data_IF_065563761063
#
_entry.id   IF_065563761063
#
_cell.length_a   1.000
_cell.length_b   1.000
_cell.length_c   1.000
_cell.angle_alpha   90.00
_cell.angle_beta   90.00
_cell.angle_gamma   90.00
#
_symmetry.space_group_name_H-M   'P 1'
#
loop_
_entity.id
_entity.type
_entity.pdbx_description
1 polymer ?
#
# COMPACT_ATOMS: atom_id res chain seq x y z
N UNK A 1 6.73 -36.47 7.52
CA UNK A 1 6.72 -35.19 7.11
C UNK A 1 5.87 -34.56 8.76
N UNK A 2 6.99 -34.44 9.54
CA UNK A 2 6.98 -33.96 10.81
C UNK A 2 6.39 -32.61 11.37
N UNK A 3 5.13 -32.39 11.58
CA UNK A 3 5.01 -31.14 12.63
C UNK A 3 5.21 -30.46 13.31
N UNK A 4 6.09 -29.59 13.07
CA UNK A 4 6.84 -28.87 14.38
C UNK A 4 5.72 -27.93 15.14
N UNK A 5 5.39 -28.09 16.31
CA UNK A 5 4.65 -27.17 16.71
C UNK A 5 5.42 -25.77 17.55
N UNK A 6 4.32 -24.98 17.06
CA UNK A 6 4.36 -23.64 17.13
C UNK A 6 4.54 -23.32 18.98
N UNK A 7 5.67 -23.08 19.45
CA UNK A 7 5.58 -22.28 20.59
C UNK A 7 5.09 -21.28 21.26
N UNK A 8 3.95 -22.59 22.12
CA UNK A 8 2.98 -21.42 22.67
C UNK A 8 3.87 -20.13 23.66
N UNK A 9 2.63 -18.85 23.45
CA UNK A 9 3.09 -17.77 23.91
C UNK A 9 2.67 -17.94 25.76
N UNK A 10 3.49 -17.39 26.98
CA UNK A 10 2.80 -17.59 27.79
C UNK A 10 2.07 -16.78 28.34
N UNK A 11 1.17 -17.06 28.74
CA UNK A 11 -0.26 -16.58 29.37
C UNK A 11 0.08 -15.02 30.50
N UNK A 12 -1.04 -13.86 29.97
CA UNK A 12 -0.87 -12.77 30.67
C UNK A 12 -0.29 -12.17 32.25
N UNK A 13 0.20 -13.65 32.83
CA UNK A 13 0.24 -13.26 34.71
C UNK A 13 1.78 -13.04 35.18
N UNK A 14 2.81 -12.93 34.74
CA UNK A 14 3.80 -12.94 35.40
C UNK A 14 5.14 -11.86 34.20
N UNK A 15 4.75 -10.56 34.56
CA UNK A 15 5.56 -9.15 34.35
C UNK A 15 5.12 -8.26 35.05
N UNK A 16 5.30 -8.60 36.38
CA UNK A 16 4.73 -6.55 37.20
C UNK A 16 5.80 -6.66 37.50
N UNK A 17 6.27 -5.48 37.75
CA UNK A 17 7.12 -4.49 38.53
C UNK A 17 8.48 -4.45 38.16
N UNK A 18 9.44 -4.60 37.10
CA UNK A 18 10.37 -4.25 36.68
C UNK A 18 10.90 -3.86 35.63
N UNK A 19 10.14 -3.52 34.45
CA UNK A 19 11.00 -3.12 33.02
C UNK A 19 10.14 -1.97 32.91
N UNK A 20 9.54 -1.43 33.43
CA UNK A 20 8.50 0.05 33.10
C UNK A 20 9.62 1.23 32.84
N UNK A 21 10.29 0.71 32.81
CA UNK A 21 11.85 1.74 32.26
C UNK A 21 12.44 1.68 30.43
N UNK A 22 11.67 0.97 30.04
CA UNK A 22 12.48 0.34 28.47
C UNK A 22 11.22 -0.19 27.55
N UNK A 23 10.14 -0.17 28.06
CA UNK A 23 8.58 -0.58 27.15
C UNK A 23 7.94 1.18 26.83
N UNK A 24 8.42 2.04 26.29
CA UNK A 24 7.83 2.89 25.01
C UNK A 24 8.49 3.74 23.86
N UNK A 25 9.32 3.00 23.43
CA UNK A 25 10.05 3.96 22.12
C UNK A 25 9.77 3.29 20.82
N UNK A 26 8.68 2.81 20.61
CA UNK A 26 8.37 2.24 19.34
C UNK A 26 7.37 3.54 18.66
N UNK A 27 8.22 4.84 17.96
CA UNK A 27 7.68 5.67 17.33
C UNK A 27 6.40 4.73 16.27
N UNK A 28 5.30 4.97 16.42
CA UNK A 28 4.54 4.72 15.47
C UNK A 28 4.70 5.28 13.68
N UNK A 29 4.41 4.45 12.70
CA UNK A 29 4.46 4.78 11.52
C UNK A 29 4.16 6.01 11.07
N UNK A 30 4.19 6.93 10.07
CA UNK A 30 3.84 8.50 9.70
C UNK A 30 3.86 8.55 8.43
N UNK A 31 2.94 8.88 7.76
CA UNK A 31 2.82 9.20 6.13
C UNK A 31 2.05 7.90 5.20
N UNK A 32 0.90 7.42 5.19
CA UNK A 32 0.78 7.22 3.44
C UNK A 32 0.38 8.32 3.29
N UNK A 33 0.79 8.84 2.22
CA UNK A 33 0.03 9.71 1.63
C UNK A 33 0.77 9.72 0.15
N UNK A 34 -0.74 9.82 -0.46
CA UNK A 34 -0.98 9.99 -2.09
C UNK A 34 -0.78 11.01 -2.97
N UNK A 35 0.19 10.89 -3.44
CA UNK A 35 0.79 11.89 -4.09
C UNK A 35 0.55 11.49 -5.88
N UNK A 36 0.82 12.61 -7.13
CA UNK A 36 0.58 12.27 -8.47
C UNK A 36 2.11 12.71 -9.13
N UNK A 37 3.41 13.52 -8.30
CA UNK A 37 4.20 14.08 -8.67
C UNK A 37 5.61 13.43 -8.23
N UNK A 38 7.00 13.38 -8.34
CA UNK A 38 7.97 13.29 -8.05
C UNK A 38 8.44 15.06 -6.85
N UNK A 39 7.43 15.99 -7.56
CA UNK A 39 7.99 17.37 -6.70
C UNK A 39 7.16 17.40 -5.38
N UNK A 40 6.18 16.84 -5.62
CA UNK A 40 4.98 16.51 -4.09
C UNK A 40 5.34 15.55 -3.45
N UNK A 41 6.48 14.35 -3.81
CA UNK A 41 7.02 13.50 -2.85
C UNK A 41 7.83 13.86 -2.24
N UNK A 42 8.77 14.62 -2.69
CA UNK A 42 10.07 15.40 -2.94
C UNK A 42 9.56 16.82 -1.25
N UNK A 43 9.00 17.09 -1.57
CA UNK A 43 8.08 18.59 -0.70
C UNK A 43 7.62 17.42 0.50
N UNK A 44 6.81 17.31 0.38
CA UNK A 44 6.60 15.97 1.30
C UNK A 44 7.40 15.29 2.30
N UNK A 45 8.23 14.88 1.62
CA UNK A 45 9.66 13.89 2.57
C UNK A 45 10.41 15.06 3.33
N UNK A 46 10.37 16.57 2.50
CA UNK A 46 11.38 17.57 3.19
C UNK A 46 10.73 18.17 4.37
N UNK A 47 9.01 18.32 4.53
CA UNK A 47 8.43 18.25 5.06
C UNK A 47 8.27 17.75 6.52
N UNK A 48 8.15 16.38 6.52
CA UNK A 48 8.45 14.92 7.16
C UNK A 48 9.93 15.14 7.43
N UNK A 49 10.63 15.19 6.75
CA UNK A 49 12.09 15.52 7.05
C UNK A 49 12.14 16.10 8.46
N UNK A 50 11.71 17.73 8.14
CA UNK A 50 12.24 18.90 9.26
C UNK A 50 11.34 18.47 10.14
N UNK A 51 10.39 17.81 10.45
CA UNK A 51 9.58 17.71 11.54
C UNK A 51 9.59 15.81 12.44
N UNK A 52 10.77 15.33 11.74
CA UNK A 52 10.80 13.92 12.59
C UNK A 52 11.87 14.18 13.35
N UNK A 53 11.23 13.27 14.78
CA UNK A 53 12.13 13.00 15.41
C UNK A 53 13.60 12.07 15.64
N UNK A 54 13.05 11.29 14.56
CA UNK A 54 13.91 10.14 14.34
C UNK A 54 14.62 10.18 12.64
N UNK A 55 15.89 10.73 12.33
CA UNK A 55 16.56 10.54 11.53
C UNK A 55 16.62 9.26 10.84
N UNK A 56 16.87 8.13 11.47
CA UNK A 56 16.88 6.82 10.79
C UNK A 56 15.31 6.54 10.08
N UNK A 57 14.49 7.23 10.31
CA UNK A 57 13.14 6.44 9.86
C UNK A 57 12.50 7.59 8.64
N UNK A 58 12.50 6.44 7.22
CA UNK A 58 12.17 6.83 6.19
C UNK A 58 10.77 7.13 6.08
N UNK A 59 10.36 7.93 5.05
CA UNK A 59 8.67 8.45 4.48
C UNK A 59 8.54 7.18 3.68
N UNK A 60 6.64 7.00 3.70
CA UNK A 60 6.24 6.11 2.82
C UNK A 60 5.40 6.61 2.16
N UNK A 61 5.59 7.06 0.51
CA UNK A 61 4.82 7.90 -0.55
C UNK A 61 4.71 6.75 -1.18
N UNK A 62 2.76 6.82 -1.23
CA UNK A 62 1.95 6.21 -1.81
C UNK A 62 1.53 7.17 -3.54
N UNK A 63 1.52 6.15 -4.59
CA UNK A 63 0.39 6.27 -5.88
C UNK A 63 -0.30 5.21 -5.89
N UNK A 64 -2.12 6.32 -5.27
CA UNK A 64 -3.09 5.78 -5.60
C UNK A 64 -3.40 4.63 -6.25
N UNK A 65 -3.93 3.82 -7.03
CA UNK A 65 -4.68 2.95 -7.81
C UNK A 65 -5.79 2.05 -7.87
N UNK A 66 -6.52 2.05 -8.36
CA UNK A 66 -7.79 0.96 -8.64
C UNK A 66 -7.78 0.25 -9.35
N UNK A 67 -8.18 -1.36 -9.11
CA UNK A 67 -8.13 -2.17 -10.27
C UNK A 67 -8.73 -2.12 -11.61
N UNK A 68 -9.29 -0.84 -11.62
CA UNK A 68 -10.24 -0.93 -12.66
C UNK A 68 -8.88 -0.35 -14.00
N UNK A 69 -8.15 0.83 -13.33
CA UNK A 69 -7.37 1.60 -13.90
C UNK A 69 -6.28 0.49 -14.01
N UNK A 70 -5.69 -0.78 -13.50
CA UNK A 70 -4.86 -1.78 -13.71
C UNK A 70 -5.51 -2.82 -14.95
N UNK A 71 -6.62 -2.80 -15.10
CA UNK A 71 -7.38 -4.05 -15.75
C UNK A 71 -8.57 -2.93 -16.59
N UNK A 72 -7.88 -2.45 -18.22
CA UNK A 72 -9.04 -1.36 -19.14
C UNK A 72 -9.82 -2.56 -19.42
N UNK A 73 -9.35 -3.59 -19.85
CA UNK A 73 -10.90 -4.93 -20.22
C UNK A 73 -11.92 -4.87 -19.47
N UNK A 74 -11.78 -4.90 -17.84
CA UNK A 74 -13.03 -4.98 -17.01
C UNK A 74 -14.19 -4.64 -17.73
N UNK A 75 -15.46 -5.36 -17.92
CA UNK A 75 -16.53 -4.78 -18.50
C UNK A 75 -17.33 -4.04 -17.36
N UNK A 76 -16.98 -2.91 -17.01
CA UNK A 76 -17.73 -2.14 -16.40
C UNK A 76 -18.63 -1.13 -17.34
N UNK A 77 -19.21 0.00 -16.66
CA UNK A 77 -19.78 0.75 -17.66
C UNK A 77 -18.66 2.27 -17.79
N UNK A 78 -18.95 2.78 -18.79
CA UNK A 78 -18.26 3.71 -19.48
C UNK A 78 -17.91 4.97 -18.29
N UNK A 79 -19.40 5.52 -17.91
CA UNK A 79 -19.36 6.46 -16.74
C UNK A 79 -18.42 6.12 -15.80
N UNK A 80 -18.19 5.04 -15.10
CA UNK A 80 -17.31 5.05 -13.78
C UNK A 80 -16.07 5.06 -14.04
N UNK A 81 -15.81 4.38 -15.26
CA UNK A 81 -14.27 4.23 -16.09
C UNK A 81 -13.89 5.72 -15.92
N UNK A 82 -14.69 6.56 -16.69
CA UNK A 82 -14.13 7.75 -16.52
C UNK A 82 -14.52 9.22 -15.06
N UNK A 83 -14.85 8.33 -14.52
CA UNK A 83 -14.75 8.78 -12.85
C UNK A 83 -13.67 8.43 -12.57
N UNK A 84 -13.33 7.03 -12.34
CA UNK A 84 -12.07 6.54 -12.00
C UNK A 84 -11.04 7.59 -12.57
N UNK A 85 -10.64 7.72 -13.66
CA UNK A 85 -9.52 8.19 -14.00
C UNK A 85 -9.63 9.64 -14.11
N UNK A 86 -10.23 10.14 -13.47
CA UNK A 86 -10.16 11.87 -12.60
C UNK A 86 -9.53 11.75 -11.75
N UNK A 87 -9.61 10.57 -10.09
CA UNK A 87 -9.22 10.57 -9.49
C UNK A 87 -7.78 9.18 -9.32
N UNK A 88 -7.52 8.65 -10.06
CA UNK A 88 -6.16 7.95 -10.12
C UNK A 88 -5.25 8.16 -11.82
N UNK A 89 -4.25 7.96 -11.10
CA UNK A 89 -2.92 8.60 -12.34
C UNK A 89 -3.27 7.07 -13.49
N UNK A 90 -3.28 7.55 -14.66
CA UNK A 90 -3.30 6.13 -15.66
C UNK A 90 -1.45 5.18 -15.28
N UNK A 91 -2.26 4.50 -15.89
CA UNK A 91 -1.57 2.88 -16.06
C UNK A 91 0.57 3.55 -15.75
N UNK A 92 0.28 3.92 -16.95
CA UNK A 92 1.48 4.01 -17.67
C UNK A 92 2.60 5.76 -17.29
N UNK A 93 1.74 6.33 -16.19
CA UNK A 93 1.94 7.19 -15.50
C UNK A 93 1.93 7.16 -14.09
N UNK A 94 1.88 5.87 -13.63
CA UNK A 94 2.12 5.46 -11.96
C UNK A 94 3.34 5.82 -11.69
N UNK A 95 4.42 5.44 -12.43
CA UNK A 95 5.82 5.68 -11.80
C UNK A 95 6.20 7.19 -11.57
N UNK A 96 5.14 8.00 -11.74
CA UNK A 96 5.80 9.68 -11.97
C UNK A 96 5.46 9.99 -10.89
N UNK A 97 4.71 9.41 -9.90
CA UNK A 97 4.92 9.80 -8.30
C UNK A 97 6.21 9.83 -7.79
N UNK A 98 7.08 9.03 -8.03
CA UNK A 98 8.26 8.22 -7.48
C UNK A 98 9.61 8.89 -7.95
N UNK A 99 10.11 8.91 -6.81
CA UNK A 99 11.40 9.84 -6.71
C UNK A 99 13.31 8.95 -5.78
N UNK A 100 14.00 9.00 -7.13
CA UNK A 100 15.15 8.34 -5.93
C UNK A 100 15.83 8.75 -4.70
N UNK A 101 15.15 9.56 -4.06
CA UNK A 101 15.25 9.81 -2.69
C UNK A 101 15.35 8.85 -1.66
N UNK A 102 16.94 8.32 -1.20
CA UNK A 102 16.97 7.18 -0.31
C UNK A 102 15.97 7.19 0.95
N UNK A 103 15.77 8.59 1.34
CA UNK A 103 14.65 8.39 2.85
C UNK A 103 13.33 8.36 1.94
N UNK A 104 12.66 8.06 0.98
CA UNK A 104 11.98 8.02 0.60
C UNK A 104 11.58 5.77 0.32
N UNK A 105 10.05 5.75 0.52
CA UNK A 105 9.97 4.29 0.17
C UNK A 105 8.62 4.87 -0.73
N UNK A 106 8.70 4.46 -2.08
CA UNK A 106 8.08 4.95 -3.03
C UNK A 106 7.31 2.87 -3.42
N UNK A 107 5.97 3.90 -3.06
CA UNK A 107 4.55 2.49 -3.02
C UNK A 107 3.67 2.77 -3.70
N UNK A 108 3.50 1.78 -4.63
CA UNK A 108 1.87 1.67 -5.48
C UNK A 108 0.83 1.45 -4.53
N UNK A 109 -0.57 2.20 -4.06
CA UNK A 109 -1.18 1.33 -3.09
C UNK A 109 -2.49 1.63 -4.03
N UNK A 110 -2.95 0.00 -3.86
CA UNK A 110 -3.88 -0.56 -4.42
C UNK A 110 -5.02 -0.40 -3.73
N UNK A 111 -6.51 0.56 -3.82
CA UNK A 111 -7.50 0.44 -2.89
C UNK A 111 -8.19 -0.36 -4.15
N UNK A 112 -9.64 -0.75 -3.12
CA UNK A 112 -10.92 -1.35 -3.90
C UNK A 112 -11.66 -0.41 -2.87
N UNK A 113 -11.88 0.74 -2.84
CA UNK A 113 -12.70 1.82 -2.48
C UNK A 113 -14.39 1.18 -2.16
N UNK A 114 -14.70 0.37 -2.82
CA UNK A 114 -16.26 -0.20 -2.89
C UNK A 114 -16.25 -1.69 -2.16
N UNK A 115 -15.48 -1.97 -2.00
CA UNK A 115 -15.31 -3.40 -1.42
C UNK A 115 -16.84 -3.97 -1.90
N UNK A 116 -17.60 -5.61 -1.52
CA UNK A 116 -17.97 -6.51 -1.94
C UNK A 116 -19.81 -5.94 -2.32
N UNK A 117 -19.74 -4.79 -1.57
CA UNK A 117 -21.03 -4.69 -1.55
C UNK A 117 -21.73 -3.17 -1.72
N UNK A 118 -20.51 -2.60 -2.23
CA UNK A 118 -20.33 -1.16 -2.73
C UNK A 118 -20.62 -0.96 -4.22
N UNK A 119 -21.24 0.11 -4.83
CA UNK A 119 -21.78 0.44 -6.23
C UNK A 119 -21.72 -0.15 -6.97
N UNK A 120 -20.14 -0.56 -7.15
CA UNK A 120 -19.14 -1.46 -8.12
C UNK A 120 -18.62 -2.38 -7.46
N UNK A 121 -19.56 -3.80 -7.86
CA UNK A 121 -18.85 -4.87 -7.29
C UNK A 121 -17.68 -5.02 -7.91
N UNK A 122 -16.40 -4.57 -7.67
CA UNK A 122 -15.26 -5.16 -8.21
C UNK A 122 -14.77 -6.95 -7.22
N UNK A 123 -16.05 -7.80 -7.41
CA UNK A 123 -15.51 -8.58 -6.83
C UNK A 123 -16.45 -9.72 -7.42
N UNK A 124 -15.99 -9.89 -8.92
CA UNK A 124 -14.74 -10.57 -8.53
C UNK A 124 -13.56 -9.98 -8.87
N UNK A 125 -12.68 -10.22 -7.60
CA UNK A 125 -11.34 -9.57 -7.91
C UNK A 125 -10.85 -9.79 -9.10
N UNK A 126 -10.69 -8.48 -10.08
CA UNK A 126 -9.43 -9.32 -11.13
C UNK A 126 -8.61 -9.75 -10.68
N UNK A 127 -7.84 -10.96 -11.25
CA UNK A 127 -6.81 -11.82 -10.97
C UNK A 127 -5.82 -10.98 -9.92
N UNK A 128 -5.52 -11.31 -8.95
CA UNK A 128 -4.50 -9.92 -7.81
C UNK A 128 -3.66 -10.23 -8.47
N UNK A 129 -2.76 -11.11 -8.79
CA UNK A 129 -1.63 -11.80 -9.29
C UNK A 129 -1.38 -10.86 -10.16
N UNK A 130 -2.26 -10.52 -10.98
CA UNK A 130 -2.08 -9.45 -12.55
C UNK A 130 -2.20 -8.12 -12.18
N UNK A 131 -2.75 -8.00 -11.42
CA UNK A 131 -2.65 -6.62 -11.00
C UNK A 131 -1.57 -6.64 -10.22
N UNK A 132 -1.11 -7.21 -9.47
CA UNK A 132 0.57 -7.32 -8.74
C UNK A 132 1.46 -7.05 -9.98
N UNK A 133 1.61 -7.69 -11.14
CA UNK A 133 2.21 -8.22 -12.10
C UNK A 133 2.45 -6.79 -12.76
N UNK A 134 0.90 -6.11 -13.02
CA UNK A 134 0.95 -4.90 -13.59
C UNK A 134 1.65 -3.37 -13.23
N UNK A 135 1.60 -3.63 -11.72
CA UNK A 135 1.93 -2.98 -10.84
C UNK A 135 3.85 -2.65 -10.63
N UNK A 136 3.79 -3.88 -10.80
CA UNK A 136 5.63 -4.56 -10.57
C UNK A 136 6.28 -3.76 -12.05
N UNK A 137 5.08 -3.69 -13.58
CA UNK A 137 5.94 -3.06 -14.62
C UNK A 137 5.80 -1.93 -14.88
N UNK A 138 4.52 -1.07 -14.23
CA UNK A 138 4.34 0.07 -14.34
C UNK A 138 5.07 0.88 -13.32
N UNK A 139 5.21 0.23 -12.32
CA UNK A 139 6.19 1.19 -11.06
C UNK A 139 7.93 1.27 -11.22
N UNK A 140 8.24 0.95 -12.37
CA UNK A 140 9.60 1.78 -12.61
C UNK A 140 10.60 1.11 -11.49
N UNK A 141 11.93 1.96 -11.95
CA UNK A 141 12.97 1.19 -11.20
C UNK A 141 13.01 1.72 -10.00
N UNK A 142 12.04 2.93 -9.10
CA UNK A 142 12.26 3.26 -8.08
C UNK A 142 10.94 2.30 -6.72
N UNK A 143 10.44 1.32 -7.49
CA UNK A 143 9.43 0.94 -6.81
C UNK A 143 9.86 0.35 -5.41
N UNK A 144 9.26 0.32 -4.32
CA UNK A 144 9.38 -0.09 -3.08
C UNK A 144 8.66 -1.40 -2.59
N UNK A 145 7.63 -0.77 -2.53
CA UNK A 145 6.73 -1.67 -2.10
C UNK A 145 5.27 -1.88 -2.93
N UNK A 146 4.09 -2.77 -2.66
CA UNK A 146 2.63 -2.39 -2.85
C UNK A 146 1.64 -2.73 -1.88
N UNK A 147 1.28 -1.78 -1.43
CA UNK A 147 0.47 -1.85 -0.24
C UNK A 147 -1.04 -1.84 -0.81
N UNK A 148 -1.52 -2.82 -0.14
CA UNK A 148 -2.40 -3.83 -0.79
C UNK A 148 -3.90 -3.37 0.48
N UNK A 149 -4.63 -2.27 -0.29
CA UNK A 149 -6.01 -2.23 0.81
C UNK A 149 -7.40 -2.55 -0.40
N UNK A 150 -7.06 -3.93 -0.37
CA UNK A 150 -8.19 -4.70 -0.91
C UNK A 150 -8.90 -5.71 -0.32
N UNK A 151 -10.28 -6.50 -0.80
CA UNK A 151 -10.59 -7.15 -0.16
C UNK A 151 -9.84 -8.55 -0.73
N UNK A 152 -9.07 -9.63 -0.25
CA UNK A 152 -8.01 -10.39 -0.51
C UNK A 152 -9.57 -11.80 -0.72
N UNK A 153 -8.72 -12.45 -2.00
CA UNK A 153 -9.48 -13.41 -2.32
C UNK A 153 -9.70 -14.85 -1.29
N UNK A 154 -11.03 -15.52 -1.58
CA UNK A 154 -10.78 -16.73 -0.92
C UNK A 154 -9.74 -17.91 -0.88
N UNK A 155 -8.87 -18.41 0.28
CA UNK A 155 -8.00 -19.72 -0.30
C UNK A 155 -8.32 -20.73 -1.93
N UNK A 156 -9.12 -20.61 -1.65
CA UNK A 156 -9.70 -21.38 -2.46
C UNK A 156 -9.67 -20.89 -4.19
N UNK A 157 -9.99 -19.19 -4.40
CA UNK A 157 -9.94 -18.51 -5.30
C UNK A 157 -8.37 -18.05 -5.98
N UNK A 158 -7.63 -18.29 -5.38
CA UNK A 158 -5.87 -17.81 -5.20
C UNK A 158 -5.64 -19.67 -6.40
N UNK A 159 -5.38 -19.25 -7.08
CA UNK A 159 -4.48 -20.15 -8.66
C UNK A 159 -3.31 -20.12 -9.24
#
# INVERSE_FOLDING_TARGET
MEYRECPVIPSKETLKDKDEKVLNKRERYSGVCDVYSPEEARAMADELRRNRKNSSRKVMIGVMTHPIVLNPDLPIPEEVRKDVSKEFPALEKMAGGFTDDPDVLNTIHIADLYGPEGPWKAQKAPDVFKNLELCVKHGGEYLHAIQLDITWPEPNEIK
#
